data_IF_903167220295
#
_entry.id   IF_903167220295
#
_cell.length_a   1.000
_cell.length_b   1.000
_cell.length_c   1.000
_cell.angle_alpha   90.00
_cell.angle_beta   90.00
_cell.angle_gamma   90.00
#
_symmetry.space_group_name_H-M   'P 1'
#
loop_
_entity.id
_entity.type
_entity.pdbx_description
1 polymer ?
#
# COMPACT_ATOMS: atom_id res chain seq x y z
N UNK A 1 -16.74 -23.71 15.72
CA UNK A 1 -16.35 -24.39 14.56
C UNK A 1 -15.15 -23.34 13.98
N UNK A 2 -14.23 -24.09 13.89
CA UNK A 2 -13.05 -23.63 13.83
C UNK A 2 -13.14 -23.87 12.11
N UNK A 3 -12.95 -23.13 11.38
CA UNK A 3 -13.52 -23.59 9.45
C UNK A 3 -11.70 -23.81 9.49
N UNK A 4 -11.36 -24.80 8.77
CA UNK A 4 -10.10 -24.99 8.51
C UNK A 4 -9.60 -23.89 7.44
N UNK A 5 -8.75 -23.30 7.40
CA UNK A 5 -8.32 -22.23 6.22
C UNK A 5 -8.24 -22.89 4.58
N UNK A 6 -8.87 -22.25 3.88
CA UNK A 6 -9.16 -23.15 2.46
C UNK A 6 -7.86 -23.73 1.85
N UNK A 7 -8.32 -24.87 1.17
CA UNK A 7 -7.28 -25.89 0.49
C UNK A 7 -6.27 -24.71 -0.83
N UNK A 8 -5.18 -24.80 -0.12
CA UNK A 8 -4.11 -23.51 -1.31
C UNK A 8 -2.82 -24.01 -1.25
N UNK A 9 -1.85 -23.29 -1.54
CA UNK A 9 -0.66 -22.81 -1.29
C UNK A 9 -0.13 -22.04 -0.39
N UNK A 10 0.70 -21.80 0.23
CA UNK A 10 0.52 -21.07 1.57
C UNK A 10 2.10 -20.35 1.04
N UNK A 11 2.55 -19.29 1.85
CA UNK A 11 3.45 -18.36 1.97
C UNK A 11 4.21 -19.08 3.15
N UNK A 12 5.55 -19.03 2.82
CA UNK A 12 6.54 -19.74 3.19
C UNK A 12 7.89 -18.42 3.44
N UNK A 13 7.89 -17.30 4.30
CA UNK A 13 9.21 -16.90 4.23
C UNK A 13 10.33 -17.37 5.34
N UNK A 14 11.35 -16.84 4.95
CA UNK A 14 12.85 -17.37 5.32
C UNK A 14 12.51 -16.81 7.26
N UNK A 15 13.06 -17.50 7.96
CA UNK A 15 12.97 -18.03 9.46
C UNK A 15 14.13 -16.75 10.07
N UNK A 16 15.28 -16.26 9.22
CA UNK A 16 16.31 -15.58 9.67
C UNK A 16 15.23 -14.16 9.52
N UNK A 17 15.94 -13.46 10.87
CA UNK A 17 14.90 -12.27 11.29
C UNK A 17 15.98 -11.01 10.34
N UNK A 18 16.77 -11.22 9.91
CA UNK A 18 17.61 -10.39 9.10
C UNK A 18 16.84 -10.32 7.65
N UNK A 19 16.40 -11.67 7.27
CA UNK A 19 15.92 -11.76 5.95
C UNK A 19 15.07 -11.13 6.14
N UNK A 20 13.71 -11.59 6.97
CA UNK A 20 12.57 -10.91 7.32
C UNK A 20 12.23 -8.91 7.64
N UNK A 21 13.54 -8.92 7.87
CA UNK A 21 13.73 -7.29 8.47
C UNK A 21 13.76 -6.41 6.68
N UNK A 22 14.96 -6.98 5.98
CA UNK A 22 15.01 -6.91 4.49
C UNK A 22 13.99 -6.56 3.91
N UNK A 23 13.04 -7.70 3.86
CA UNK A 23 11.99 -7.79 2.87
C UNK A 23 11.05 -6.72 3.83
N UNK A 24 10.96 -6.86 4.54
CA UNK A 24 10.49 -5.60 5.22
C UNK A 24 10.82 -3.95 5.33
N UNK A 25 11.69 -4.12 5.08
CA UNK A 25 12.55 -2.65 4.17
C UNK A 25 12.31 -2.27 2.97
N UNK A 26 12.19 -2.86 1.92
CA UNK A 26 12.24 -2.97 0.48
C UNK A 26 10.66 -2.56 0.38
N UNK A 27 10.00 -2.88 0.98
CA UNK A 27 7.90 -2.92 0.66
C UNK A 27 7.69 -1.61 1.64
N UNK A 28 8.58 -1.30 2.23
CA UNK A 28 7.98 -0.12 3.66
C UNK A 28 9.05 1.41 2.89
N UNK A 29 9.83 0.93 1.99
CA UNK A 29 10.98 2.14 0.95
C UNK A 29 9.47 3.05 0.19
N UNK A 30 9.09 1.96 -0.68
CA UNK A 30 8.11 3.02 -1.84
C UNK A 30 7.09 3.53 -1.14
N UNK A 31 6.85 2.97 0.08
CA UNK A 31 5.19 3.35 1.09
C UNK A 31 5.48 4.71 1.80
N UNK A 32 6.67 4.68 2.51
CA UNK A 32 6.54 6.09 3.32
C UNK A 32 6.85 7.29 2.66
N UNK A 33 7.18 7.49 1.56
CA UNK A 33 7.28 8.79 0.78
C UNK A 33 5.81 8.93 0.81
N UNK A 34 4.79 8.18 0.04
CA UNK A 34 3.75 8.04 -0.39
C UNK A 34 2.75 9.22 0.74
N UNK A 35 3.39 8.70 2.36
CA UNK A 35 2.46 9.11 3.18
C UNK A 35 2.66 10.73 3.56
N UNK A 36 4.10 10.74 3.40
CA UNK A 36 4.81 12.54 3.58
C UNK A 36 4.01 13.07 2.77
N UNK A 37 4.01 12.89 1.51
CA UNK A 37 3.38 13.19 0.17
C UNK A 37 2.22 13.58 0.31
N UNK A 38 0.93 12.78 1.10
CA UNK A 38 -0.29 13.20 1.16
C UNK A 38 -0.52 14.37 2.43
N UNK A 39 0.64 14.32 3.55
CA UNK A 39 0.45 15.30 3.86
C UNK A 39 0.87 16.62 3.99
N UNK A 40 1.82 15.89 3.17
CA UNK A 40 2.42 17.44 2.57
C UNK A 40 1.58 18.79 1.48
N UNK A 41 1.10 17.87 0.94
CA UNK A 41 -0.03 18.29 -0.34
C UNK A 41 -1.32 19.11 0.37
N UNK A 42 -1.39 18.20 1.79
CA UNK A 42 -2.67 18.65 2.77
C UNK A 42 -2.24 20.33 3.20
N UNK A 43 -0.99 20.11 3.63
CA UNK A 43 -0.09 21.52 4.28
C UNK A 43 -0.06 22.44 3.60
N UNK A 44 0.23 21.96 2.22
CA UNK A 44 0.81 22.96 1.32
C UNK A 44 -0.28 23.69 0.28
N UNK A 45 -1.92 23.11 0.49
CA UNK A 45 -3.22 23.19 0.07
C UNK A 45 -3.35 24.11 1.01
N UNK A 46 -3.40 24.23 2.08
CA UNK A 46 -4.16 25.65 3.35
C UNK A 46 -5.98 25.02 2.88
N UNK A 47 -6.33 26.15 3.41
CA UNK A 47 -7.73 26.60 3.52
C UNK A 47 -8.22 26.73 1.99
N UNK A 48 -7.69 27.01 0.91
CA UNK A 48 -8.28 26.70 -0.47
C UNK A 48 -8.38 25.99 -0.91
N UNK A 49 -7.95 24.66 -0.90
CA UNK A 49 -8.31 23.14 -1.66
C UNK A 49 -9.77 22.93 -1.30
N UNK A 50 -9.77 22.58 -2.73
CA UNK A 50 -11.10 21.97 -2.97
C UNK A 50 -11.60 21.09 -1.51
N UNK A 51 -12.64 20.97 -1.11
CA UNK A 51 -12.71 20.27 0.16
C UNK A 51 -13.06 18.43 -0.47
N UNK A 52 -13.58 18.30 -1.56
CA UNK A 52 -13.68 17.05 -1.95
C UNK A 52 -11.76 16.37 -2.30
N UNK A 53 -10.99 17.36 -2.96
CA UNK A 53 -9.79 16.68 -2.81
C UNK A 53 -9.08 15.94 -1.54
N UNK A 54 -9.29 17.16 -0.55
CA UNK A 54 -9.09 16.88 0.76
C UNK A 54 -9.36 15.57 1.61
N UNK A 55 -10.66 15.12 1.11
CA UNK A 55 -11.31 13.95 1.28
C UNK A 55 -10.43 13.14 0.80
N UNK A 56 -10.48 12.73 -0.69
CA UNK A 56 -9.57 12.13 -1.42
C UNK A 56 -8.28 11.64 -1.12
N UNK A 57 -7.55 12.74 -0.39
CA UNK A 57 -6.06 12.92 0.16
C UNK A 57 -6.44 11.78 1.08
N UNK A 58 -7.65 12.17 2.19
CA UNK A 58 -7.40 10.92 4.07
C UNK A 58 -8.27 9.81 3.04
N UNK A 59 -8.78 9.24 2.14
CA UNK A 59 -8.81 8.02 1.98
C UNK A 59 -6.98 7.47 1.44
N UNK A 60 -6.64 7.88 0.14
CA UNK A 60 -5.42 8.01 0.06
C UNK A 60 -4.36 7.42 1.19
N UNK A 61 -4.53 8.08 1.86
CA UNK A 61 -3.30 8.20 3.05
C UNK A 61 -3.65 6.98 4.22
N UNK A 62 -5.46 6.82 4.16
CA UNK A 62 -5.74 5.32 4.48
C UNK A 62 -5.32 4.37 4.36
N UNK A 63 -5.58 4.16 2.59
CA UNK A 63 -5.12 2.99 1.64
C UNK A 63 -3.43 2.75 2.01
N UNK A 64 -2.60 4.03 2.20
CA UNK A 64 -1.28 3.66 1.85
C UNK A 64 -0.99 3.18 3.27
N UNK A 65 -1.37 4.06 4.52
CA UNK A 65 -1.17 2.91 6.03
C UNK A 65 -2.23 1.74 5.93
N UNK A 66 -3.00 1.18 5.08
CA UNK A 66 -3.58 -0.51 5.02
C UNK A 66 -1.90 -1.29 4.44
N UNK A 67 -1.60 -0.61 3.21
CA UNK A 67 -0.35 -1.09 2.72
C UNK A 67 0.96 -1.60 3.39
N UNK A 68 0.69 -0.42 4.46
CA UNK A 68 2.04 -0.14 5.17
C UNK A 68 1.65 -1.45 6.66
N UNK A 69 0.62 -1.66 7.12
CA UNK A 69 -0.07 -2.15 8.10
C UNK A 69 0.42 -3.83 7.59
N UNK A 70 -0.31 -4.46 6.61
CA UNK A 70 -0.07 -5.52 5.67
C UNK A 70 1.30 -5.82 5.37
N UNK A 71 2.31 -5.08 5.48
CA UNK A 71 3.77 -5.32 5.14
C UNK A 71 4.39 -5.21 6.35
N UNK A 72 4.23 -5.07 7.63
CA UNK A 72 4.39 -5.36 8.85
C UNK A 72 4.38 -6.34 9.46
N UNK A 73 2.10 -7.01 9.23
CA UNK A 73 2.01 -8.03 9.84
C UNK A 73 2.37 -9.32 9.05
N UNK A 74 2.62 -9.60 7.67
CA UNK A 74 2.96 -10.24 7.07
C UNK A 74 4.25 -11.20 7.02
N UNK A 75 5.06 -9.73 6.74
CA UNK A 75 6.60 -9.96 6.59
C UNK A 75 7.65 -9.78 8.01
N UNK A 76 7.39 -9.91 9.11
CA UNK A 76 7.64 -9.54 10.55
C UNK A 76 7.83 -11.27 11.15
N UNK A 77 8.75 -10.90 12.28
CA UNK A 77 8.83 -12.18 12.93
C UNK A 77 7.79 -12.60 13.99
N UNK A 78 6.53 -12.20 14.18
CA UNK A 78 5.51 -12.09 15.27
C UNK A 78 4.30 -12.40 14.13
N UNK A 79 3.80 -13.71 14.89
CA UNK A 79 2.87 -14.43 14.35
C UNK A 79 1.57 -13.41 13.83
N UNK A 80 1.01 -13.87 12.69
CA UNK A 80 -0.11 -12.92 12.00
C UNK A 80 -1.39 -13.90 11.59
N UNK A 81 -2.53 -13.70 11.75
CA UNK A 81 -3.60 -14.57 11.25
C UNK A 81 -4.30 -14.30 9.37
N UNK A 82 -3.36 -13.55 9.12
CA UNK A 82 -2.83 -12.85 7.46
C UNK A 82 -1.91 -14.08 6.40
N UNK A 83 -0.76 -14.86 7.94
CA UNK A 83 -0.06 -16.00 7.34
C UNK A 83 -0.92 -17.21 7.25
N UNK A 84 -2.01 -17.50 7.87
CA UNK A 84 -2.66 -18.26 7.65
C UNK A 84 -3.54 -18.50 6.05
N UNK A 85 -3.78 -16.99 5.39
CA UNK A 85 -4.43 -17.22 4.45
C UNK A 85 -3.78 -17.82 3.73
N UNK A 86 -4.51 -18.80 2.37
CA UNK A 86 -3.59 -19.50 1.48
C UNK A 86 -3.42 -18.21 0.18
N UNK A 87 -2.19 -18.07 -0.68
CA UNK A 87 -1.70 -17.36 -1.24
C UNK A 87 -2.63 -16.27 -2.36
N UNK A 88 -3.32 -17.01 -2.38
CA UNK A 88 -4.60 -16.09 -3.31
C UNK A 88 -5.47 -15.32 -2.77
N UNK A 89 -5.79 -15.82 -1.35
CA UNK A 89 -6.66 -14.46 -0.41
C UNK A 89 -5.68 -13.72 0.15
N UNK A 90 -4.54 -13.92 0.39
CA UNK A 90 -3.50 -13.15 0.50
C UNK A 90 -2.83 -12.09 0.14
N UNK A 91 -2.81 -12.31 -1.29
CA UNK A 91 -3.33 -11.88 -2.73
C UNK A 91 -4.00 -10.50 -2.58
N UNK A 92 -5.59 -11.04 -2.69
CA UNK A 92 -6.36 -10.19 -2.78
C UNK A 92 -6.52 -9.03 -1.33
N UNK A 93 -6.02 -9.44 -0.23
CA UNK A 93 -5.69 -8.40 0.89
C UNK A 93 -4.62 -7.60 0.26
N UNK A 94 -3.87 -7.91 -0.21
CA UNK A 94 -2.82 -6.44 -0.74
C UNK A 94 -2.97 -5.94 -1.59
N UNK A 95 -4.04 -6.81 -2.84
CA UNK A 95 -4.26 -5.94 -3.85
C UNK A 95 -5.00 -4.87 -3.54
N UNK A 96 -6.41 -4.91 -2.49
CA UNK A 96 -7.10 -4.22 -2.80
C UNK A 96 -6.80 -2.87 -2.03
N UNK A 97 -6.34 -2.72 -1.21
CA UNK A 97 -5.74 -1.12 -0.71
C UNK A 97 -4.67 -0.60 -1.89
N UNK A 98 -3.93 -1.50 -2.60
CA UNK A 98 -3.15 -0.82 -3.81
C UNK A 98 -3.94 -0.49 -5.04
N UNK A 99 -5.10 -1.38 -5.27
CA UNK A 99 -6.09 -0.81 -6.44
C UNK A 99 -6.91 0.36 -6.23
N UNK A 100 -7.30 0.37 -4.75
CA UNK A 100 -8.10 1.64 -4.13
C UNK A 100 -7.07 3.18 -3.89
N UNK A 101 -5.43 3.24 -3.84
CA UNK A 101 -4.90 4.07 -3.78
C UNK A 101 -4.21 4.58 -5.31
N UNK A 102 -4.09 3.54 -6.22
CA UNK A 102 -3.98 3.85 -7.66
C UNK A 102 -5.40 4.75 -8.18
N UNK A 103 -6.50 3.81 -8.04
CA UNK A 103 -7.83 4.67 -8.44
C UNK A 103 -7.85 6.59 -8.20
N UNK A 104 -7.66 6.66 -6.13
CA UNK A 104 -7.50 7.61 -5.69
C UNK A 104 -6.20 8.06 -6.29
N UNK A 105 -5.43 8.08 -6.51
CA UNK A 105 -3.96 9.21 -7.31
C UNK A 105 -4.70 9.33 -8.56
N UNK A 106 -5.30 8.74 -9.67
CA UNK A 106 -5.61 9.67 -10.88
C UNK A 106 -6.90 10.34 -10.79
N UNK A 107 -7.45 10.31 -9.99
CA UNK A 107 -8.77 10.92 -9.52
C UNK A 107 -8.24 12.30 -9.00
N UNK A 108 -7.24 12.44 -8.29
CA UNK A 108 -7.18 12.96 -7.23
C UNK A 108 -5.93 14.30 -8.18
N UNK A 109 -5.00 13.52 -9.23
CA UNK A 109 -4.39 13.98 -10.33
C UNK A 109 -5.61 14.99 -10.96
N UNK A 110 -6.45 14.35 -11.36
CA UNK A 110 -7.11 15.40 -12.34
C UNK A 110 -8.01 15.97 -11.93
N UNK A 111 -8.38 16.32 -10.17
CA UNK A 111 -8.79 17.63 -9.75
C UNK A 111 -7.79 18.44 -9.22
N UNK A 112 -6.70 17.89 -9.13
CA UNK A 112 -5.42 18.97 -8.67
C UNK A 112 -5.29 19.78 -9.57
N UNK A 113 -5.06 19.06 -10.76
CA UNK A 113 -5.04 19.55 -12.58
C UNK A 113 -6.21 21.09 -12.98
N UNK A 114 -6.96 20.38 -12.60
CA UNK A 114 -8.27 21.34 -12.41
C UNK A 114 -8.46 22.60 -11.35
N UNK A 115 -7.90 22.47 -10.54
CA UNK A 115 -7.71 23.22 -9.45
C UNK A 115 -6.17 24.34 -9.97
N UNK A 116 -6.09 24.31 -10.68
CA UNK A 116 -4.29 24.53 -11.14
C UNK A 116 -3.24 24.18 -9.66
N UNK A 117 -3.02 22.83 -9.49
CA UNK A 117 -2.52 22.75 -8.60
C UNK A 117 -1.18 21.94 -9.05
N UNK A 118 -0.28 22.17 -9.88
CA UNK A 118 0.76 21.63 -10.70
C UNK A 118 1.57 20.25 -9.69
N UNK A 119 2.18 21.31 -8.66
CA UNK A 119 2.92 20.65 -7.57
C UNK A 119 1.85 19.37 -6.92
N UNK A 120 0.92 19.47 -6.21
CA UNK A 120 -0.05 18.23 -6.21
C UNK A 120 -0.23 17.23 -6.74
N UNK A 121 0.05 17.85 -8.45
CA UNK A 121 -0.78 16.30 -9.59
C UNK A 121 0.52 15.66 -9.85
N UNK A 122 1.82 16.67 -9.73
CA UNK A 122 3.03 15.67 -10.26
C UNK A 122 2.94 14.69 -8.56
N UNK A 123 3.10 14.89 -7.09
CA UNK A 123 2.89 14.38 -6.23
C UNK A 123 2.06 13.38 -5.95
N UNK A 124 0.87 13.43 -6.69
CA UNK A 124 -0.15 12.14 -6.72
C UNK A 124 0.69 11.28 -7.98
N UNK A 125 1.15 11.73 -8.72
CA UNK A 125 1.87 10.62 -9.78
C UNK A 125 2.65 10.26 -9.39
N UNK A 126 3.81 10.87 -8.50
CA UNK A 126 4.56 10.02 -7.63
C UNK A 126 4.39 8.61 -6.53
N UNK A 127 3.43 8.84 -6.03
CA UNK A 127 2.45 8.41 -4.95
C UNK A 127 1.87 7.63 -5.79
N UNK A 128 0.98 7.07 -6.89
CA UNK A 128 1.00 6.11 -7.91
C UNK A 128 1.72 5.25 -8.52
N UNK A 129 2.97 5.93 -9.18
CA UNK A 129 3.88 5.23 -9.63
C UNK A 129 4.65 3.97 -8.08
N UNK A 130 4.70 4.94 -6.81
CA UNK A 130 4.96 4.39 -5.80
C UNK A 130 4.54 3.13 -5.29
N UNK A 131 2.96 3.28 -5.32
CA UNK A 131 1.56 2.13 -4.82
C UNK A 131 2.30 0.95 -5.98
N UNK A 132 2.66 1.38 -7.39
CA UNK A 132 2.55 0.27 -8.41
C UNK A 132 3.85 -0.27 -8.10
N UNK A 133 4.60 0.15 -7.78
CA UNK A 133 6.22 -0.37 -7.06
C UNK A 133 6.03 -1.68 -6.01
N UNK A 134 5.17 -0.79 -5.26
CA UNK A 134 5.04 -1.69 -4.42
C UNK A 134 4.23 -3.12 -3.92
N UNK A 135 3.08 -2.82 -5.09
CA UNK A 135 2.18 -3.94 -5.45
C UNK A 135 2.61 -5.06 -6.15
N UNK A 136 3.81 -4.66 -7.15
CA UNK A 136 4.76 -4.98 -8.25
C UNK A 136 5.75 -6.33 -6.97
N UNK A 137 6.59 -5.68 -6.25
CA UNK A 137 7.05 -6.14 -5.00
C UNK A 137 6.49 -7.65 -4.50
N UNK A 138 5.10 -7.31 -3.62
CA UNK A 138 4.58 -8.26 -3.01
C UNK A 138 4.41 -9.09 -3.83
N UNK A 139 3.88 -8.94 -5.01
CA UNK A 139 3.45 -9.94 -6.36
C UNK A 139 5.24 -10.91 -6.47
N UNK A 140 5.76 -10.57 -6.73
CA UNK A 140 6.89 -11.04 -6.81
C UNK A 140 7.27 -12.05 -5.54
N UNK A 141 6.85 -11.56 -4.42
CA UNK A 141 7.50 -12.30 -3.26
C UNK A 141 6.56 -12.75 -2.89
N UNK A 142 5.02 -12.97 -3.37
CA UNK A 142 4.64 -14.38 -2.94
C UNK A 142 4.65 -15.13 -4.00
N UNK A 143 4.69 -14.78 -4.72
CA UNK A 143 5.11 -16.31 -5.92
C UNK A 143 6.76 -16.97 -5.64
N UNK A 144 8.11 -16.07 -5.47
CA UNK A 144 9.16 -16.77 -4.60
C UNK A 144 8.95 -17.53 -3.62
N UNK A 145 7.68 -17.34 -2.34
CA UNK A 145 7.44 -17.64 -1.09
C UNK A 145 6.39 -18.93 -1.28
N UNK A 146 5.26 -18.88 -2.38
CA UNK A 146 4.24 -19.76 -2.47
C UNK A 146 4.73 -21.08 -2.66
N UNK A 147 4.32 -22.44 -1.81
CA UNK A 147 4.74 -23.85 -1.95
C UNK A 147 3.06 -24.41 -1.71
#
# INVERSE_FOLDING_TARGET
>A
MSEAPPPGPRLRLPSAAEALRALRHDLRTPINPSLGYCELIVEEAGDAAPPVLLAGLGELHSAGRRMLTLTNEVFSDQPSVLRQLNVPELRREFRAPAETAAALCTKLEQQANAAAMPVAARDLQRIGIATGRWLARVEELLEQNCR
#
